data_IF_185312318455
#
_entry.id   IF_185312318455
#
_cell.length_a   1.000
_cell.length_b   1.000
_cell.length_c   1.000
_cell.angle_alpha   90.00
_cell.angle_beta   90.00
_cell.angle_gamma   90.00
#
_symmetry.space_group_name_H-M   'P 1'
#
loop_
_entity.id
_entity.type
_entity.pdbx_description
1 polymer ?
#
# COMPACT_ATOMS: atom_id res chain seq x y z
N UNK A 1 -28.11 73.98 1.93
CA UNK A 1 -26.80 73.98 1.48
C UNK A 1 -26.29 72.69 1.84
N UNK A 2 -25.93 71.51 0.95
CA UNK A 2 -25.10 70.85 0.62
C UNK A 2 -24.14 69.71 1.42
N UNK A 3 -24.87 68.18 1.05
CA UNK A 3 -24.08 67.96 0.93
C UNK A 3 -22.83 67.26 1.34
N UNK A 4 -22.69 66.04 1.83
CA UNK A 4 -23.44 64.23 1.80
C UNK A 4 -22.16 63.29 1.89
N UNK A 5 -22.91 62.00 2.13
CA UNK A 5 -22.44 61.03 2.23
C UNK A 5 -21.47 60.17 3.02
N UNK A 6 -21.95 59.04 3.69
CA UNK A 6 -22.73 57.85 3.58
C UNK A 6 -22.31 56.40 4.44
N UNK A 7 -23.35 55.65 4.27
CA UNK A 7 -23.11 54.26 4.09
C UNK A 7 -22.51 53.75 5.50
N UNK A 8 -23.18 52.60 6.05
CA UNK A 8 -23.85 52.17 5.60
C UNK A 8 -25.01 50.35 6.98
N UNK A 9 -25.44 50.33 6.55
CA UNK A 9 -26.73 48.85 7.66
C UNK A 9 -26.02 47.87 7.50
N UNK A 10 -26.26 47.10 8.20
CA UNK A 10 -25.71 45.87 9.26
C UNK A 10 -26.67 44.86 8.96
N UNK A 11 -26.00 44.37 8.04
CA UNK A 11 -27.34 42.95 7.66
C UNK A 11 -26.69 41.43 8.33
N UNK A 12 -27.49 40.90 9.02
CA UNK A 12 -27.27 39.43 9.86
C UNK A 12 -26.77 38.95 8.59
N UNK A 13 -25.61 37.82 8.86
CA UNK A 13 -25.71 36.78 8.60
C UNK A 13 -26.56 35.20 8.72
N UNK A 14 -27.18 35.05 7.64
CA UNK A 14 -27.75 33.80 7.95
C UNK A 14 -27.03 32.68 8.19
N UNK A 15 -26.94 31.69 8.91
CA UNK A 15 -26.49 30.55 9.23
C UNK A 15 -27.02 29.52 8.98
N UNK A 16 -26.28 28.39 7.93
CA UNK A 16 -27.58 27.15 7.19
C UNK A 16 -28.02 26.22 8.68
N UNK A 17 -29.47 25.81 9.13
CA UNK A 17 -29.77 24.86 9.92
C UNK A 17 -29.30 23.62 9.34
N UNK A 18 -28.47 23.54 10.90
CA UNK A 18 -28.15 22.03 11.67
C UNK A 18 -29.25 21.09 11.99
N UNK A 19 -29.64 20.62 11.11
CA UNK A 19 -30.88 19.24 11.72
C UNK A 19 -29.67 18.36 12.49
N UNK A 20 -29.32 18.39 13.43
CA UNK A 20 -28.89 16.92 14.49
C UNK A 20 -29.43 17.50 15.78
N UNK A 21 -30.76 17.73 15.89
CA UNK A 21 -31.76 17.69 16.91
C UNK A 21 -32.00 16.43 17.30
N UNK A 22 -31.91 15.78 18.21
CA UNK A 22 -32.33 14.81 19.35
C UNK A 22 -32.64 13.22 18.75
N UNK A 23 -31.54 12.18 18.94
CA UNK A 23 -31.83 11.08 19.21
C UNK A 23 -31.25 11.31 20.71
N UNK A 24 -32.09 11.30 22.26
CA UNK A 24 -32.13 11.23 23.80
C UNK A 24 -31.17 9.56 23.39
N UNK A 25 -30.02 9.47 23.56
CA UNK A 25 -29.38 8.02 24.38
C UNK A 25 -30.24 7.91 25.61
N UNK A 26 -30.59 7.13 26.14
CA UNK A 26 -31.31 6.44 27.55
C UNK A 26 -30.23 5.82 27.77
N UNK A 27 -29.33 6.38 28.70
CA UNK A 27 -28.09 5.82 29.47
C UNK A 27 -29.15 4.27 30.09
N UNK A 28 -28.46 2.80 29.93
CA UNK A 28 -29.38 1.87 31.27
C UNK A 28 -28.64 2.13 32.48
N UNK A 29 -29.36 1.40 33.30
CA UNK A 29 -29.35 1.66 34.25
C UNK A 29 -28.45 0.64 35.22
N UNK A 30 -27.72 1.30 36.39
CA UNK A 30 -26.54 0.69 36.63
C UNK A 30 -26.94 -1.05 37.01
N UNK A 31 -26.05 -2.17 36.14
CA UNK A 31 -26.35 -3.30 37.06
C UNK A 31 -26.53 -3.58 38.38
N UNK A 32 -27.12 -4.16 38.79
CA UNK A 32 -27.16 -5.07 40.35
C UNK A 32 -25.71 -5.82 40.20
N UNK A 33 -24.52 -5.48 41.16
CA UNK A 33 -23.63 -6.29 41.96
C UNK A 33 -23.43 -7.69 42.21
N UNK A 34 -23.30 -8.66 40.67
CA UNK A 34 -23.49 -9.48 41.16
C UNK A 34 -21.69 -10.91 41.73
N UNK A 35 -22.52 -11.30 42.31
CA UNK A 35 -21.75 -12.63 43.29
C UNK A 35 -20.90 -13.19 42.62
N UNK A 36 -19.49 -13.28 42.68
CA UNK A 36 -18.09 -13.92 42.28
C UNK A 36 -18.81 -15.49 41.92
N UNK A 37 -18.62 -15.83 40.60
CA UNK A 37 -18.75 -17.38 40.64
C UNK A 37 -17.51 -18.12 40.82
N UNK A 38 -17.44 -19.38 41.37
CA UNK A 38 -17.06 -20.37 41.70
C UNK A 38 -16.19 -20.99 40.49
N UNK A 39 -14.89 -21.35 40.68
CA UNK A 39 -14.03 -21.22 39.63
C UNK A 39 -14.17 -23.03 39.38
N UNK A 40 -14.46 -23.49 38.15
CA UNK A 40 -14.80 -24.69 37.53
C UNK A 40 -13.60 -25.01 36.53
N UNK A 41 -12.97 -26.06 36.68
CA UNK A 41 -12.15 -26.59 35.88
C UNK A 41 -11.98 -26.12 34.44
N UNK A 42 -11.63 -25.47 33.60
CA UNK A 42 -11.76 -25.61 32.33
C UNK A 42 -11.34 -27.06 31.43
N UNK A 43 -12.31 -27.82 30.65
CA UNK A 43 -11.86 -29.25 30.11
C UNK A 43 -10.68 -28.95 28.95
N UNK A 44 -9.60 -29.37 28.68
CA UNK A 44 -9.24 -29.25 27.41
C UNK A 44 -9.70 -29.58 26.50
N UNK A 45 -9.26 -28.25 24.95
CA UNK A 45 -10.32 -28.54 23.89
C UNK A 45 -9.03 -29.42 23.11
N UNK A 46 -9.61 -30.67 22.81
CA UNK A 46 -9.11 -31.34 21.98
C UNK A 46 -9.16 -30.81 20.38
N UNK A 47 -7.95 -30.06 20.03
CA UNK A 47 -7.48 -29.88 18.74
C UNK A 47 -7.38 -30.67 17.85
N UNK A 48 -7.87 -30.25 17.00
CA UNK A 48 -8.44 -30.95 15.34
C UNK A 48 -6.37 -31.12 14.60
N UNK A 49 -6.09 -32.08 14.34
CA UNK A 49 -4.71 -32.15 13.54
C UNK A 49 -4.69 -31.24 12.31
N UNK A 50 -3.67 -30.39 12.52
CA UNK A 50 -3.96 -29.49 10.91
C UNK A 50 -3.54 -30.35 9.81
N UNK A 51 -3.90 -30.33 8.75
CA UNK A 51 -3.82 -30.31 7.32
C UNK A 51 -2.20 -30.96 7.18
N UNK A 52 -1.45 -31.41 6.87
CA UNK A 52 0.23 -31.61 6.22
C UNK A 52 0.35 -30.77 4.87
N UNK A 53 1.83 -29.75 5.36
CA UNK A 53 1.93 -28.89 4.04
C UNK A 53 1.82 -30.31 2.56
N UNK A 54 1.69 -29.85 1.79
CA UNK A 54 2.21 -30.56 0.46
C UNK A 54 3.58 -30.01 0.53
N UNK A 55 4.82 -30.95 0.30
CA UNK A 55 5.99 -30.62 0.06
C UNK A 55 6.37 -30.56 -1.46
N UNK A 56 6.71 -28.85 -1.31
CA UNK A 56 7.34 -28.30 -2.50
C UNK A 56 8.57 -28.35 -2.29
N UNK A 57 9.11 -29.49 -3.39
CA UNK A 57 11.01 -29.20 -3.56
C UNK A 57 11.24 -27.89 -3.64
N UNK A 58 12.23 -27.14 -2.96
CA UNK A 58 13.08 -26.04 -3.67
C UNK A 58 14.03 -26.50 -4.11
N UNK A 59 14.08 -26.24 -5.24
CA UNK A 59 15.75 -26.12 -5.98
C UNK A 59 15.94 -24.99 -5.30
N UNK A 60 17.43 -25.49 -5.29
CA UNK A 60 18.85 -24.63 -5.00
C UNK A 60 18.67 -23.60 -5.93
N UNK A 61 18.76 -22.22 -5.89
CA UNK A 61 19.47 -20.85 -6.81
C UNK A 61 20.71 -20.97 -6.63
N UNK A 62 21.15 -21.16 -8.04
CA UNK A 62 22.82 -21.23 -8.19
C UNK A 62 23.39 -19.49 -7.46
N UNK A 63 24.47 -19.13 -6.78
CA UNK A 63 25.40 -18.47 -6.13
C UNK A 63 25.50 -17.14 -7.06
N UNK A 64 24.94 -16.00 -6.59
CA UNK A 64 25.34 -14.20 -7.71
C UNK A 64 26.56 -14.55 -8.18
N UNK A 65 26.49 -14.25 -9.04
CA UNK A 65 28.04 -14.13 -10.14
C UNK A 65 28.59 -12.42 -9.81
N UNK A 66 29.81 -12.19 -9.54
CA UNK A 66 30.45 -11.06 -9.41
C UNK A 66 29.87 -9.88 -10.00
N UNK A 67 29.42 -8.44 -9.36
CA UNK A 67 29.54 -7.44 -10.02
C UNK A 67 30.24 -6.53 -10.42
N UNK A 68 29.97 -6.89 -12.34
CA UNK A 68 31.00 -5.46 -12.99
C UNK A 68 30.28 -4.30 -12.49
N UNK A 69 31.22 -3.46 -12.32
CA UNK A 69 30.72 -2.01 -12.65
C UNK A 69 30.71 -1.12 -13.90
N UNK A 70 29.60 -1.48 -14.60
CA UNK A 70 29.05 -0.58 -15.91
C UNK A 70 28.43 0.33 -15.46
N UNK A 71 29.25 1.91 -15.96
CA UNK A 71 28.55 2.93 -15.56
C UNK A 71 27.59 3.02 -16.41
N UNK A 72 26.34 2.82 -16.11
CA UNK A 72 25.10 3.31 -16.87
C UNK A 72 25.08 4.80 -17.21
N UNK A 73 24.85 3.55 -18.37
CA UNK A 73 24.14 4.98 -19.58
C UNK A 73 23.43 5.31 -19.15
N UNK A 74 22.61 6.41 -18.98
CA UNK A 74 20.86 7.23 -18.41
C UNK A 74 20.39 6.50 -19.67
N UNK A 75 19.37 5.25 -19.74
CA UNK A 75 18.67 5.07 -20.40
C UNK A 75 17.99 6.48 -21.31
N UNK A 76 17.75 6.78 -22.53
CA UNK A 76 16.96 8.20 -22.82
C UNK A 76 15.61 7.28 -22.55
N UNK A 77 14.28 8.85 -22.00
CA UNK A 77 13.66 8.24 -21.59
C UNK A 77 12.41 7.78 -22.73
N UNK A 78 11.20 6.61 -22.37
CA UNK A 78 10.46 6.24 -23.03
C UNK A 78 9.82 6.69 -23.66
N UNK A 79 9.22 6.39 -25.07
CA UNK A 79 8.10 7.28 -25.70
C UNK A 79 6.96 7.43 -24.69
N UNK A 80 6.61 6.66 -23.92
CA UNK A 80 5.42 7.14 -22.65
C UNK A 80 5.50 7.71 -22.22
N UNK A 81 7.07 7.58 -21.59
CA UNK A 81 7.34 8.76 -20.61
C UNK A 81 7.35 10.07 -20.96
N UNK A 82 7.41 10.46 -22.17
CA UNK A 82 7.54 11.97 -23.05
C UNK A 82 6.07 12.26 -23.05
N UNK A 83 5.56 11.27 -23.73
CA UNK A 83 3.79 11.82 -23.31
C UNK A 83 2.99 12.42 -22.20
N UNK A 84 3.74 10.90 -21.08
CA UNK A 84 3.08 11.01 -19.82
C UNK A 84 4.00 12.65 -19.11
N UNK A 85 5.16 13.36 -19.27
CA UNK A 85 5.52 14.11 -18.84
C UNK A 85 5.12 15.23 -19.39
N UNK A 86 4.53 15.61 -21.06
CA UNK A 86 3.73 16.32 -21.72
C UNK A 86 2.64 16.61 -21.19
N UNK A 87 1.68 15.56 -20.50
CA UNK A 87 0.50 15.58 -20.06
C UNK A 87 0.72 16.51 -18.57
N UNK A 88 1.65 16.32 -18.14
CA UNK A 88 1.81 16.84 -16.30
C UNK A 88 2.26 15.74 -15.58
N UNK A 89 1.66 14.76 -15.76
CA UNK A 89 1.71 13.37 -14.90
C UNK A 89 2.65 12.55 -14.66
N UNK A 90 3.75 12.97 -15.50
CA UNK A 90 5.00 12.56 -14.66
C UNK A 90 6.35 13.40 -14.73
N UNK A 91 6.84 13.67 -13.83
CA UNK A 91 8.27 14.95 -14.02
C UNK A 91 8.97 14.53 -15.43
N UNK A 92 9.33 16.06 -15.76
CA UNK A 92 10.33 16.34 -17.10
C UNK A 92 11.46 15.88 -17.04
N UNK A 93 11.75 15.02 -18.21
CA UNK A 93 13.02 14.59 -18.24
C UNK A 93 14.53 15.37 -18.03
N UNK A 94 15.40 15.36 -17.35
CA UNK A 94 16.67 15.70 -16.51
C UNK A 94 16.00 16.85 -15.29
N UNK A 95 15.20 16.25 -14.87
CA UNK A 95 14.98 17.12 -13.69
C UNK A 95 15.54 16.15 -12.70
N UNK A 96 15.45 16.35 -11.70
CA UNK A 96 16.74 15.45 -10.50
C UNK A 96 15.31 14.33 -10.04
N UNK A 97 13.76 14.59 -9.45
CA UNK A 97 13.03 13.69 -9.58
C UNK A 97 12.57 12.78 -10.38
N UNK A 98 12.80 13.06 -12.02
CA UNK A 98 12.82 12.24 -12.85
C UNK A 98 14.07 11.37 -12.89
N UNK A 99 15.26 11.55 -12.89
CA UNK A 99 16.41 10.97 -12.68
C UNK A 99 16.14 9.74 -11.65
N UNK A 100 15.84 10.27 -10.90
CA UNK A 100 15.49 8.95 -9.32
C UNK A 100 14.59 8.31 -9.08
N UNK A 101 13.40 8.63 -10.34
CA UNK A 101 12.27 8.09 -10.69
C UNK A 101 12.58 7.18 -11.65
N UNK A 102 13.13 6.91 -12.53
CA UNK A 102 13.41 6.47 -13.45
C UNK A 102 14.84 5.11 -13.21
N UNK A 103 15.52 5.91 -12.65
CA UNK A 103 16.71 5.05 -12.22
C UNK A 103 16.40 4.09 -11.31
N UNK A 104 15.62 4.19 -10.15
CA UNK A 104 15.81 3.48 -8.68
C UNK A 104 14.25 2.96 -9.23
N UNK A 105 13.05 3.14 -9.81
CA UNK A 105 11.87 2.66 -9.88
C UNK A 105 11.66 2.49 -11.12
N UNK A 106 12.07 2.05 -12.49
CA UNK A 106 12.01 1.81 -13.83
C UNK A 106 10.66 0.84 -13.73
N UNK A 107 9.87 1.67 -15.29
CA UNK A 107 8.96 1.75 -15.49
C UNK A 107 7.72 1.74 -14.31
N UNK A 108 7.42 2.58 -13.25
CA UNK A 108 6.90 2.97 -12.84
C UNK A 108 6.05 3.91 -13.36
N UNK A 109 3.77 3.76 -13.07
CA UNK A 109 3.17 4.44 -13.61
C UNK A 109 2.18 5.60 -13.10
N UNK A 110 2.48 6.83 -13.25
CA UNK A 110 1.01 7.80 -12.15
C UNK A 110 -0.10 7.30 -12.06
N UNK A 111 -0.41 7.04 -10.38
CA UNK A 111 -1.69 6.20 -10.36
C UNK A 111 -2.90 6.41 -11.24
N UNK A 112 -3.33 7.17 -11.81
CA UNK A 112 -4.03 7.33 -13.19
C UNK A 112 -4.15 6.23 -14.18
N UNK A 113 -2.50 5.88 -14.46
CA UNK A 113 -2.39 5.23 -15.70
C UNK A 113 -2.69 3.76 -14.90
N UNK A 114 -2.53 3.43 -13.61
CA UNK A 114 -2.50 1.89 -13.15
C UNK A 114 -3.61 1.98 -13.16
N UNK A 115 -4.29 2.63 -12.42
CA UNK A 115 -6.11 2.32 -12.18
C UNK A 115 -7.04 2.24 -13.73
N UNK A 116 -6.65 3.15 -14.61
CA UNK A 116 -7.04 3.04 -16.15
C UNK A 116 -7.05 1.63 -16.76
N UNK A 117 -5.65 1.10 -16.45
CA UNK A 117 -5.11 -0.12 -17.20
C UNK A 117 -5.39 -1.18 -16.27
N UNK A 118 -5.43 -1.47 -14.87
CA UNK A 118 -5.95 -2.81 -14.25
C UNK A 118 -7.73 -2.71 -14.47
N UNK A 119 -8.73 -1.53 -14.26
CA UNK A 119 -9.45 -1.89 -14.73
C UNK A 119 -10.28 -1.88 -16.35
N UNK A 120 -9.47 -1.63 -16.94
CA UNK A 120 -9.83 -1.73 -18.52
C UNK A 120 -9.43 -3.34 -18.78
N UNK A 121 -8.80 -4.20 -18.54
CA UNK A 121 -8.43 -5.45 -18.50
C UNK A 121 -8.93 -6.55 -18.15
N UNK A 122 -9.19 -5.78 -16.60
CA UNK A 122 -10.00 -6.83 -15.43
C UNK A 122 -11.93 -7.23 -16.34
N UNK A 123 -12.43 -5.61 -16.30
CA UNK A 123 -13.55 -5.56 -17.17
C UNK A 123 -13.40 -6.51 -18.26
N UNK A 124 -12.49 -5.95 -19.34
CA UNK A 124 -12.67 -6.70 -20.08
C UNK A 124 -12.63 -8.45 -20.99
N UNK A 125 -11.80 -8.79 -20.00
CA UNK A 125 -11.31 -10.25 -19.45
C UNK A 125 -12.08 -10.90 -18.85
N UNK A 126 -12.44 -10.45 -17.48
CA UNK A 126 -13.13 -11.31 -16.34
C UNK A 126 -14.78 -10.56 -15.68
N UNK A 127 -15.39 -9.03 -16.94
CA UNK A 127 -16.15 -8.59 -16.25
C UNK A 127 -16.25 -8.42 -15.14
N UNK A 128 -15.24 -7.69 -14.46
CA UNK A 128 -14.99 -6.91 -13.18
C UNK A 128 -14.99 -5.59 -13.12
N UNK A 129 -16.30 -5.18 -11.96
CA UNK A 129 -16.38 -3.79 -12.13
C UNK A 129 -16.46 -3.48 -9.84
N UNK A 130 -16.42 -1.98 -10.20
CA UNK A 130 -16.67 -2.02 -8.86
C UNK A 130 -17.89 -2.35 -8.08
N UNK A 131 -19.37 -3.02 -8.45
CA UNK A 131 -20.41 -3.62 -8.97
C UNK A 131 -20.28 -4.73 -7.75
N UNK A 132 -19.39 -5.65 -8.28
CA UNK A 132 -19.62 -7.15 -7.91
C UNK A 132 -17.98 -7.33 -7.38
N UNK A 133 -17.09 -6.21 -7.25
CA UNK A 133 -15.83 -6.76 -6.92
C UNK A 133 -15.69 -6.33 -5.63
N UNK A 134 -15.12 -6.44 -4.28
CA UNK A 134 -14.73 -5.99 -2.73
C UNK A 134 -13.68 -5.95 -2.63
N UNK A 135 -12.95 -4.49 -2.27
CA UNK A 135 -11.59 -3.94 -2.35
C UNK A 135 -10.80 -4.07 -0.99
N UNK A 136 -9.42 -4.74 -1.49
CA UNK A 136 -8.71 -4.83 -0.29
C UNK A 136 -7.56 -3.91 -0.01
N UNK A 137 -6.81 -3.47 0.77
CA UNK A 137 -5.92 -2.34 0.43
C UNK A 137 -4.77 -2.76 1.50
N UNK A 138 -3.64 -3.47 1.07
CA UNK A 138 -2.39 -3.84 2.05
C UNK A 138 -1.11 -1.99 1.96
N UNK A 139 -1.53 -0.92 2.11
CA UNK A 139 -0.29 -0.13 2.51
C UNK A 139 0.32 0.47 3.36
N UNK A 140 0.63 1.27 4.01
CA UNK A 140 1.42 1.92 4.79
C UNK A 140 0.75 3.28 5.51
N UNK A 141 -0.05 3.24 6.76
CA UNK A 141 -0.88 4.21 7.18
C UNK A 141 -0.29 5.33 7.32
N UNK A 142 0.66 5.86 6.66
CA UNK A 142 1.39 7.32 6.31
C UNK A 142 0.31 8.04 5.62
N UNK A 143 0.06 9.01 6.36
CA UNK A 143 -1.04 10.02 5.97
C UNK A 143 -0.78 9.96 3.90
N UNK A 144 0.36 10.57 3.94
CA UNK A 144 0.97 11.07 2.09
C UNK A 144 0.66 10.13 1.52
N UNK A 145 0.15 8.61 1.85
CA UNK A 145 -0.46 7.80 0.97
C UNK A 145 -1.94 7.48 0.24
N UNK A 146 -2.53 8.47 1.47
CA UNK A 146 -4.17 8.50 0.63
C UNK A 146 -4.17 10.15 0.65
N UNK A 147 -3.72 10.40 -0.19
CA UNK A 147 -3.89 12.42 -0.72
C UNK A 147 -4.72 11.93 -1.52
N UNK A 148 -5.51 12.86 -1.53
CA UNK A 148 -6.75 13.15 -2.28
C UNK A 148 -5.80 13.01 -3.64
N UNK A 149 -6.93 12.63 -4.96
CA UNK A 149 -6.13 12.45 -6.04
C UNK A 149 -4.99 11.41 -6.21
N UNK A 150 -4.15 10.92 -5.48
CA UNK A 150 -2.97 9.92 -5.44
C UNK A 150 -3.89 8.18 -5.31
N UNK A 151 -3.66 7.50 -5.68
CA UNK A 151 -3.36 6.04 -5.79
C UNK A 151 -4.55 5.16 -4.92
N UNK A 152 -3.95 5.60 -3.78
CA UNK A 152 -4.54 4.94 -2.90
C UNK A 152 -6.45 5.42 -2.72
N UNK A 153 -6.10 6.55 -2.96
CA UNK A 153 -7.91 7.66 -3.12
C UNK A 153 -8.56 7.37 -4.68
N UNK A 154 -7.94 7.32 -5.68
CA UNK A 154 -8.80 6.85 -6.80
C UNK A 154 -8.88 5.12 -7.05
N UNK A 155 -7.89 4.36 -5.80
CA UNK A 155 -8.60 3.65 -6.25
C UNK A 155 -9.86 2.89 -5.46
N UNK A 156 -9.90 3.53 -4.39
CA UNK A 156 -10.81 3.50 -3.34
C UNK A 156 -12.34 4.13 -4.10
N UNK A 157 -12.02 5.60 -4.61
CA UNK A 157 -13.21 6.14 -5.60
C UNK A 157 -14.27 5.06 -6.79
N UNK A 158 -13.04 4.22 -7.06
CA UNK A 158 -13.34 3.46 -8.12
C UNK A 158 -13.85 2.13 -7.79
N UNK A 159 -13.34 1.36 -6.76
CA UNK A 159 -13.76 -0.20 -6.13
C UNK A 159 -14.60 -0.59 -5.43
N UNK A 160 -15.25 1.26 -4.49
CA UNK A 160 -15.78 0.96 -3.62
C UNK A 160 -14.75 1.28 -1.91
N UNK A 161 -15.43 0.92 -1.20
CA UNK A 161 -14.82 0.84 0.04
C UNK A 161 -14.03 0.29 0.78
N UNK A 162 -12.91 0.56 2.36
CA UNK A 162 -11.27 -0.64 1.35
C UNK A 162 -11.65 -1.44 2.58
N UNK A 163 -11.31 -2.77 2.57
CA UNK A 163 -10.87 -3.23 3.96
C UNK A 163 -9.22 -3.07 3.86
N UNK A 164 -9.12 -2.38 4.75
CA UNK A 164 -7.57 -1.88 5.65
C UNK A 164 -7.21 -3.66 6.00
N UNK A 165 -5.79 -3.75 4.89
CA UNK A 165 -4.95 -4.87 5.46
C UNK A 165 -3.73 -4.50 5.71
N UNK A 166 -3.35 -3.62 5.44
CA UNK A 166 -2.13 -2.77 6.00
C UNK A 166 -1.46 -2.99 7.23
N UNK A 167 -0.53 -1.91 7.18
CA UNK A 167 0.24 -1.54 8.57
C UNK A 167 1.43 -0.72 8.02
N UNK A 168 1.96 -0.73 9.00
CA UNK A 168 3.33 0.22 9.14
C UNK A 168 4.54 -0.62 7.99
N UNK A 169 5.37 0.37 6.84
CA UNK A 169 5.22 -0.27 5.84
C UNK A 169 4.85 -0.68 4.99
N UNK A 170 3.66 -0.97 5.14
CA UNK A 170 2.46 -1.49 3.64
C UNK A 170 2.49 -3.53 3.94
N UNK A 171 3.10 -3.98 4.97
CA UNK A 171 2.99 -5.31 5.10
C UNK A 171 1.46 -5.85 5.20
N UNK A 172 0.73 -6.81 4.94
CA UNK A 172 -0.61 -7.55 5.28
C UNK A 172 -0.10 -7.83 6.79
N UNK A 173 -0.18 -7.14 7.44
CA UNK A 173 -0.38 -7.38 9.14
C UNK A 173 -2.06 -7.95 9.37
N UNK A 174 -3.15 -7.65 8.81
CA UNK A 174 -4.31 -8.29 8.75
C UNK A 174 -3.96 -10.00 9.47
N UNK A 175 -2.96 -10.74 8.47
CA UNK A 175 -2.55 -12.07 8.71
C UNK A 175 -4.10 -12.97 8.16
N UNK A 176 -3.94 -14.05 8.33
CA UNK A 176 -5.13 -15.18 7.68
C UNK A 176 -6.02 -14.87 8.10
N UNK A 177 -6.52 -14.46 9.46
CA UNK A 177 -7.51 -14.48 10.01
C UNK A 177 -8.17 -12.87 9.28
N UNK A 178 -7.22 -12.19 9.35
CA UNK A 178 -8.14 -10.86 8.98
C UNK A 178 -8.28 -11.03 7.34
N UNK A 179 -7.59 -11.89 6.47
CA UNK A 179 -7.98 -12.29 4.90
C UNK A 179 -9.51 -13.15 4.94
N UNK A 180 -9.61 -14.10 5.84
CA UNK A 180 -10.78 -14.77 6.08
C UNK A 180 -12.06 -13.83 6.13
N UNK A 181 -11.86 -12.92 7.24
CA UNK A 181 -12.50 -11.64 7.66
C UNK A 181 -13.03 -11.21 6.46
N UNK A 182 -12.38 -10.56 5.44
CA UNK A 182 -12.35 -9.93 4.16
C UNK A 182 -12.86 -10.85 3.01
N UNK A 183 -12.48 -11.83 2.84
CA UNK A 183 -13.32 -13.39 1.93
C UNK A 183 -14.75 -13.52 2.17
N UNK A 184 -15.10 -13.12 3.57
CA UNK A 184 -16.93 -13.24 3.98
C UNK A 184 -17.12 -12.47 3.57
N UNK A 185 -16.82 -11.27 2.71
CA UNK A 185 -17.41 -10.35 2.62
C UNK A 185 -17.91 -9.28 1.21
N UNK A 186 -16.98 -10.62 0.56
CA UNK A 186 -17.36 -10.83 -0.85
C UNK A 186 -18.88 -10.79 -1.84
N UNK A 187 -19.07 -10.05 -2.56
CA UNK A 187 -20.17 -10.42 -2.95
C UNK A 187 -20.87 -11.82 -3.79
N UNK A 188 -21.75 -11.86 -3.75
CA UNK A 188 -22.49 -13.41 -4.19
C UNK A 188 -21.71 -13.25 -5.55
N UNK A 189 -21.05 -14.42 -5.97
CA UNK A 189 -20.77 -14.75 -7.10
C UNK A 189 -19.64 -13.77 -7.89
N UNK A 190 -19.47 -12.98 -6.47
CA UNK A 190 -18.03 -11.61 -7.18
C UNK A 190 -16.93 -12.26 -6.74
N UNK A 191 -15.93 -10.81 -6.83
CA UNK A 191 -14.40 -11.29 -6.76
C UNK A 191 -13.85 -10.22 -5.68
N UNK A 192 -12.34 -10.47 -5.21
CA UNK A 192 -11.83 -9.66 -4.63
C UNK A 192 -10.78 -9.25 -5.71
N UNK A 193 -10.39 -7.68 -5.43
CA UNK A 193 -9.35 -7.09 -6.28
C UNK A 193 -8.44 -6.75 -4.20
N UNK A 194 -7.29 -6.46 -4.25
CA UNK A 194 -6.33 -6.11 -3.23
C UNK A 194 -4.98 -5.38 -4.18
N UNK A 195 -5.17 -4.65 -3.59
CA UNK A 195 -3.40 -3.86 -3.80
C UNK A 195 -2.76 -3.66 -3.09
N UNK A 196 -1.60 -4.14 -3.13
CA UNK A 196 -0.39 -3.77 -1.79
C UNK A 196 1.09 -3.48 -2.59
N UNK A 197 2.25 -3.11 -0.95
CA UNK A 197 3.23 -2.90 -1.47
C UNK A 197 3.63 -1.86 -0.47
N UNK A 198 4.99 -1.63 -0.18
CA UNK A 198 5.61 -0.65 0.21
C UNK A 198 5.24 0.43 -0.18
N UNK A 199 5.49 1.72 0.68
CA UNK A 199 5.95 2.94 -0.03
C UNK A 199 7.56 4.21 -0.13
N UNK A 200 7.73 4.51 -0.53
CA UNK A 200 8.76 5.41 -0.84
C UNK A 200 8.47 6.98 -1.02
N UNK A 201 8.95 7.83 -0.57
CA UNK A 201 9.16 9.19 -1.07
C UNK A 201 10.60 9.84 -1.92
N UNK A 202 10.33 10.43 -2.94
CA UNK A 202 11.13 11.27 -4.13
C UNK A 202 11.16 12.75 -3.89
N UNK A 203 11.93 13.75 -3.24
CA UNK A 203 12.33 15.05 -3.03
C UNK A 203 12.10 15.70 -4.54
N UNK A 204 11.74 16.79 -4.33
CA UNK A 204 12.19 17.67 -5.54
C UNK A 204 13.57 17.56 -6.04
N UNK A 205 14.75 17.64 -5.27
CA UNK A 205 15.76 17.38 -5.59
C UNK A 205 16.15 15.63 -5.59
N UNK A 206 15.23 14.71 -6.17
CA UNK A 206 15.31 13.64 -6.51
C UNK A 206 16.10 12.66 -5.24
N UNK A 207 16.01 13.36 -3.74
CA UNK A 207 16.31 12.62 -2.84
C UNK A 207 15.71 11.20 -2.67
N UNK A 208 16.01 10.02 -2.78
CA UNK A 208 14.91 8.73 -2.62
C UNK A 208 14.94 8.89 -1.06
N UNK A 209 13.34 8.38 -0.24
CA UNK A 209 13.58 8.43 0.96
C UNK A 209 12.76 9.60 1.80
N UNK A 210 12.86 10.82 0.88
CA UNK A 210 12.06 12.17 1.70
C UNK A 210 10.69 12.58 0.90
N UNK A 211 9.64 13.15 2.06
CA UNK A 211 8.84 14.06 1.35
C UNK A 211 8.72 15.13 1.91
N UNK A 212 7.75 15.87 1.01
CA UNK A 212 7.50 17.19 1.81
C UNK A 212 6.44 17.44 2.18
N UNK A 213 6.24 17.30 4.03
CA UNK A 213 4.81 17.55 4.33
C UNK A 213 4.23 18.47 4.14
N UNK A 214 2.86 18.46 4.00
CA UNK A 214 2.12 19.81 4.16
C UNK A 214 2.37 20.70 6.12
N UNK A 215 2.81 21.72 6.18
CA UNK A 215 3.26 22.37 7.76
C UNK A 215 4.38 21.80 8.01
N UNK A 216 5.16 21.00 7.56
CA UNK A 216 7.12 21.05 8.01
C UNK A 216 7.70 21.81 6.75
N UNK A 217 8.76 22.92 7.87
CA UNK A 217 9.68 23.63 7.09
C UNK A 217 10.49 22.81 6.58
N UNK A 218 11.11 21.42 6.62
CA UNK A 218 11.96 20.55 6.25
C UNK A 218 11.05 19.49 5.28
N UNK A 219 12.03 18.49 4.76
CA UNK A 219 11.58 17.20 4.25
C UNK A 219 11.72 16.15 5.38
N UNK A 220 10.92 14.91 5.68
CA UNK A 220 10.87 14.12 6.03
C UNK A 220 11.12 12.98 5.41
N UNK A 221 11.39 11.58 6.42
CA UNK A 221 11.51 10.58 5.93
C UNK A 221 10.14 9.72 4.97
N UNK A 222 10.45 8.95 4.24
CA UNK A 222 8.78 8.08 3.76
C UNK A 222 10.20 6.61 3.09
N UNK A 223 9.81 6.22 3.44
CA UNK A 223 8.58 5.16 4.81
C UNK A 223 9.71 5.43 6.05
N UNK A 224 8.42 6.05 6.78
CA UNK A 224 9.25 6.32 8.43
C UNK A 224 9.89 4.79 8.59
N UNK A 225 8.60 3.28 8.52
CA UNK A 225 9.36 3.01 9.62
C UNK A 225 10.13 1.70 8.63
N UNK A 226 10.10 1.55 7.00
CA UNK A 226 11.17 0.87 6.21
C UNK A 226 12.55 1.46 6.88
N UNK A 227 12.58 2.68 6.73
CA UNK A 227 14.01 3.67 7.19
C UNK A 227 14.41 3.34 8.26
N UNK A 228 13.56 3.09 9.52
CA UNK A 228 13.71 2.85 10.81
C UNK A 228 14.06 1.56 11.37
N UNK A 229 13.93 0.27 10.37
CA UNK A 229 14.32 -0.78 10.32
C UNK A 229 15.47 -1.11 9.68
N UNK A 230 15.43 -0.53 8.42
CA UNK A 230 17.10 -0.35 7.62
C UNK A 230 17.72 0.00 8.40
N UNK A 231 17.48 1.26 9.39
CA UNK A 231 18.52 1.84 10.59
C UNK A 231 18.86 1.06 11.21
N UNK A 232 17.77 -0.05 11.98
CA UNK A 232 18.01 -0.65 13.00
C UNK A 232 19.11 -1.97 12.79
N UNK A 233 18.89 -2.65 11.42
CA UNK A 233 19.57 -3.57 11.25
C UNK A 233 21.11 -3.37 10.55
N UNK A 234 21.15 -1.51 10.82
CA UNK A 234 22.69 -1.06 10.00
C UNK A 234 23.42 -0.85 11.41
N UNK A 235 22.55 -0.84 12.46
CA UNK A 235 23.45 -0.57 13.79
C UNK A 235 24.44 -1.50 14.38
N UNK A 236 24.43 -2.76 13.65
CA UNK A 236 24.57 -3.95 14.43
C UNK A 236 23.95 -4.36 15.78
N UNK A 237 22.88 -3.29 16.68
CA UNK A 237 21.99 -3.68 17.79
C UNK A 237 21.43 -5.22 17.59
N UNK A 238 21.75 -6.17 18.83
CA UNK A 238 20.37 -6.51 18.89
C UNK A 238 18.98 -6.73 19.01
N UNK A 239 18.04 -6.27 18.43
CA UNK A 239 16.56 -6.35 18.51
C UNK A 239 15.98 -7.64 19.01
N UNK A 240 15.14 -7.44 19.79
CA UNK A 240 14.30 -8.81 20.25
C UNK A 240 13.22 -8.57 19.65
N UNK A 241 11.92 -9.28 19.77
CA UNK A 241 10.52 -8.81 19.22
C UNK A 241 10.26 -7.96 20.51
N UNK A 242 9.06 -6.66 20.08
CA UNK A 242 8.63 -6.31 20.91
C UNK A 242 7.25 -6.62 20.48
N UNK A 243 6.32 -6.89 21.64
CA UNK A 243 4.64 -6.80 21.72
C UNK A 243 3.74 -5.51 21.93
N UNK A 244 4.59 -4.43 21.79
CA UNK A 244 3.81 -3.16 22.08
C UNK A 244 4.33 -2.47 20.30
N UNK A 245 5.38 -3.11 20.29
CA UNK A 245 6.28 -2.48 18.78
C UNK A 245 5.91 -3.74 17.10
N UNK A 246 4.82 -4.54 17.54
CA UNK A 246 4.76 -6.23 16.86
C UNK A 246 5.28 -6.11 15.16
N UNK A 247 4.61 -4.71 14.88
CA UNK A 247 4.84 -4.42 13.49
C UNK A 247 6.42 -4.25 12.86
N UNK A 248 7.13 -3.21 13.67
CA UNK A 248 8.10 -2.61 13.23
C UNK A 248 9.30 -3.98 13.76
N UNK A 249 8.85 -4.57 14.46
CA UNK A 249 9.88 -6.12 14.97
C UNK A 249 9.52 -6.63 13.51
N UNK A 250 8.42 -6.82 13.20
CA UNK A 250 8.31 -7.88 11.62
C UNK A 250 9.27 -7.16 10.73
N UNK A 251 9.06 -5.61 10.52
CA UNK A 251 9.89 -5.45 9.38
C UNK A 251 11.22 -5.56 9.50
N UNK A 252 11.99 -5.12 10.48
CA UNK A 252 13.31 -4.74 10.82
C UNK A 252 14.13 -6.11 10.57
N UNK A 253 13.27 -7.94 11.21
CA UNK A 253 13.47 -9.05 10.83
C UNK A 253 12.97 -9.33 9.43
N UNK A 254 12.51 -8.93 8.66
CA UNK A 254 12.28 -8.94 7.27
C UNK A 254 13.24 -8.12 6.03
N UNK A 255 13.98 -6.94 6.55
CA UNK A 255 14.41 -6.07 6.26
C UNK A 255 15.81 -7.47 6.39
N UNK A 256 16.57 -7.76 7.55
CA UNK A 256 17.37 -8.09 8.26
C UNK A 256 18.24 -8.79 7.28
N UNK A 257 17.71 -9.62 6.87
CA UNK A 257 18.60 -10.83 5.92
C UNK A 257 19.08 -10.57 4.66
N UNK A 258 18.76 -9.01 4.60
CA UNK A 258 19.36 -8.82 3.02
C UNK A 258 20.13 -6.66 3.46
N UNK A 259 20.17 -6.72 4.42
CA UNK A 259 20.21 -5.86 4.83
C UNK A 259 22.15 -5.39 4.15
N UNK A 260 23.24 -5.89 4.25
CA UNK A 260 24.23 -6.07 3.66
C UNK A 260 24.42 -5.63 2.12
N UNK A 261 23.28 -6.36 1.80
CA UNK A 261 22.93 -5.89 0.43
C UNK A 261 22.33 -4.94 0.13
N UNK A 262 21.62 -4.10 1.03
CA UNK A 262 21.15 -2.60 0.63
C UNK A 262 22.00 -1.69 1.29
N UNK A 263 23.17 -1.92 2.02
CA UNK A 263 23.92 -1.03 2.47
C UNK A 263 25.22 -1.12 1.50
N UNK A 264 25.54 -1.77 0.34
CA UNK A 264 26.59 -1.95 -0.36
C UNK A 264 25.43 -1.42 -2.08
N UNK A 265 24.30 -1.55 -1.67
CA UNK A 265 24.04 -0.80 -3.20
C UNK A 265 23.94 0.80 -3.53
N UNK A 266 23.98 1.36 -4.76
CA UNK A 266 24.36 2.97 -5.46
C UNK A 266 23.28 3.46 -4.46
N UNK A 267 21.86 3.08 -4.30
CA UNK A 267 20.97 3.83 -3.36
C UNK A 267 20.43 2.90 -2.32
N UNK A 268 21.08 2.89 -1.19
CA UNK A 268 20.71 2.06 -0.13
C UNK A 268 18.56 2.11 0.10
N UNK A 269 18.61 3.39 0.06
CA UNK A 269 16.89 3.22 0.20
C UNK A 269 16.07 2.74 -0.64
N UNK A 270 16.22 2.95 -2.17
CA UNK A 270 15.69 2.30 -2.99
C UNK A 270 15.64 0.62 -2.40
N UNK A 271 17.38 0.18 -2.53
CA UNK A 271 17.11 -1.49 -2.62
C UNK A 271 16.54 -2.15 -1.26
N UNK A 272 16.55 -1.26 -0.93
CA UNK A 272 15.65 -1.56 0.80
C UNK A 272 14.50 -1.67 0.64
N UNK A 273 13.82 -0.55 -0.16
CA UNK A 273 12.39 -0.33 -0.39
C UNK A 273 12.29 -1.72 -1.38
N UNK A 274 12.97 -1.98 -2.05
CA UNK A 274 12.78 -3.71 -3.15
C UNK A 274 12.84 -4.50 -2.04
N UNK A 275 13.45 -4.76 -1.10
CA UNK A 275 13.80 -5.34 -0.10
C UNK A 275 12.44 -5.81 0.67
N UNK A 276 12.01 -5.12 1.17
CA UNK A 276 10.32 -5.03 1.58
C UNK A 276 9.30 -5.36 1.13
N UNK A 277 9.42 -4.85 -0.33
CA UNK A 277 8.33 -5.15 -1.36
C UNK A 277 8.41 -6.60 -1.10
N UNK A 278 9.87 -7.50 -1.79
CA UNK A 278 9.47 -8.93 -1.85
C UNK A 278 9.28 -10.09 -0.52
N UNK A 279 9.41 -9.31 0.83
CA UNK A 279 9.09 -10.15 1.61
C UNK A 279 7.57 -9.62 1.75
N UNK A 280 7.22 -8.82 1.98
CA UNK A 280 5.59 -8.16 1.64
C UNK A 280 4.32 -8.69 0.66
N UNK A 281 5.37 -8.94 -0.42
CA UNK A 281 4.32 -10.38 -1.56
C UNK A 281 4.78 -11.47 -0.85
N UNK A 282 5.86 -12.23 -0.28
CA UNK A 282 5.74 -13.33 0.22
C UNK A 282 4.87 -13.46 1.13
N UNK A 283 4.43 -12.52 2.08
CA UNK A 283 3.62 -12.52 3.32
C UNK A 283 2.68 -12.45 2.79
N UNK A 284 2.10 -11.90 1.58
CA UNK A 284 0.22 -11.25 1.25
C UNK A 284 0.24 -13.09 0.66
N UNK A 285 1.23 -13.71 -0.49
CA UNK A 285 0.92 -14.72 -0.54
C UNK A 285 0.75 -15.92 0.36
N UNK A 286 0.83 -16.23 1.07
CA UNK A 286 1.08 -16.80 2.43
C UNK A 286 -0.17 -16.64 3.12
N UNK A 287 -0.81 -15.51 3.11
CA UNK A 287 -2.09 -15.14 4.09
C UNK A 287 -3.15 -15.18 2.92
N UNK A 288 -3.71 -14.93 1.95
CA UNK A 288 -4.62 -14.96 0.82
C UNK A 288 -4.84 -16.52 0.84
N UNK A 289 -6.03 -17.13 0.00
CA UNK A 289 -6.49 -18.09 -0.85
C UNK A 289 -7.61 -17.78 -1.57
N UNK A 290 -8.36 -18.67 -2.24
CA UNK A 290 -9.35 -18.89 -3.14
C UNK A 290 -10.33 -18.91 -2.88
N UNK A 291 -10.45 -19.89 -1.59
CA UNK A 291 -11.72 -20.61 -0.98
C UNK A 291 -12.63 -19.63 -0.87
N UNK A 292 -13.47 -18.57 -1.42
CA UNK A 292 -14.29 -18.20 -1.10
C UNK A 292 -15.77 -17.73 -2.32
N UNK A 293 -16.17 -19.19 -2.70
CA UNK A 293 -16.79 -19.37 -3.76
C UNK A 293 -16.43 -19.77 -5.02
N UNK A 294 -17.09 -19.10 -6.27
CA UNK A 294 -16.60 -19.39 -7.99
C UNK A 294 -16.12 -17.99 -8.11
N UNK A 295 -15.53 -17.27 -7.27
CA UNK A 295 -15.11 -15.39 -7.24
C UNK A 295 -13.35 -16.00 -7.35
N UNK A 296 -12.86 -14.73 -7.95
CA UNK A 296 -11.55 -14.67 -8.63
C UNK A 296 -10.84 -13.46 -7.47
N UNK A 297 -9.66 -13.67 -7.15
CA UNK A 297 -8.89 -13.09 -6.35
C UNK A 297 -7.82 -12.56 -7.31
N UNK A 298 -7.86 -11.20 -7.33
CA UNK A 298 -7.15 -10.20 -7.87
C UNK A 298 -5.91 -9.62 -7.11
N UNK A 299 -4.53 -9.69 -7.30
CA UNK A 299 -3.70 -9.27 -6.41
C UNK A 299 -3.27 -8.27 -7.52
N UNK A 300 -2.89 -6.91 -6.97
CA UNK A 300 -1.80 -5.93 -7.66
C UNK A 300 -0.88 -5.71 -6.59
N UNK A 301 0.39 -5.88 -6.93
CA UNK A 301 1.71 -5.34 -5.71
C UNK A 301 2.49 -4.79 -6.45
N UNK A 302 2.98 -3.66 -5.91
CA UNK A 302 3.92 -2.97 -6.16
C UNK A 302 4.40 -2.15 -5.33
N UNK A 303 5.58 -0.97 -5.35
CA UNK A 303 6.10 -0.28 -4.73
C UNK A 303 5.62 1.63 -4.90
N UNK A 304 4.87 1.80 -4.41
CA UNK A 304 4.34 3.58 -4.25
C UNK A 304 4.92 4.49 -3.88
N UNK A 305 4.96 5.26 -4.94
CA UNK A 305 6.32 6.51 -4.77
C UNK A 305 5.33 8.08 -4.65
N UNK A 306 5.99 7.91 -3.62
CA UNK A 306 5.16 9.45 -3.26
C UNK A 306 5.56 10.46 -4.00
N UNK A 307 5.21 11.30 -4.68
CA UNK A 307 6.05 12.70 -5.43
C UNK A 307 5.55 13.83 -4.86
N UNK A 308 6.69 15.01 -5.11
CA UNK A 308 6.45 15.97 -4.81
C UNK A 308 5.30 17.02 -5.85
N UNK A 309 4.78 18.17 -5.23
CA UNK A 309 3.72 19.02 -6.23
C UNK A 309 4.77 19.55 -7.16
N UNK A 310 4.35 19.21 -8.62
CA UNK A 310 2.49 19.08 -8.50
C UNK A 310 2.70 17.78 -9.13
N UNK A 311 3.44 17.01 -8.82
CA UNK A 311 3.03 15.48 -9.18
C UNK A 311 2.34 14.45 -8.73
N UNK A 312 1.42 13.45 -9.06
CA UNK A 312 0.70 12.73 -8.22
C UNK A 312 1.54 11.83 -8.26
N UNK A 313 1.12 10.51 -7.12
CA UNK A 313 1.86 9.52 -6.89
C UNK A 313 1.78 8.49 -8.04
N UNK A 314 2.68 7.80 -8.27
CA UNK A 314 3.57 6.99 -9.20
C UNK A 314 3.63 4.89 -8.30
N UNK A 315 3.45 4.91 -9.18
CA UNK A 315 3.06 2.98 -8.64
C UNK A 315 3.95 2.24 -9.34
N UNK A 316 5.10 1.69 -9.16
CA UNK A 316 6.17 0.70 -9.82
C UNK A 316 5.47 -0.85 -9.52
N UNK A 317 4.54 -1.64 -10.35
CA UNK A 317 3.81 -2.41 -10.68
C UNK A 317 5.02 -3.69 -11.04
N UNK A 318 4.93 -4.59 -9.73
CA UNK A 318 6.04 -5.62 -9.85
C UNK A 318 5.38 -7.21 -9.66
N UNK A 319 3.89 -7.47 -9.69
CA UNK A 319 3.12 -8.62 -9.51
C UNK A 319 1.51 -7.95 -9.61
N UNK A 320 1.15 -8.50 -11.16
CA UNK A 320 -0.17 -8.47 -10.70
C UNK A 320 -1.03 -9.84 -11.83
N UNK A 321 -1.65 -10.61 -10.53
CA UNK A 321 -2.22 -12.01 -11.37
C UNK A 321 -3.37 -11.99 -10.72
N UNK A 322 -4.40 -12.91 -11.53
CA UNK A 322 -5.81 -13.49 -11.06
C UNK A 322 -5.68 -14.79 -10.66
N UNK A 323 -6.42 -14.86 -9.81
CA UNK A 323 -5.93 -16.78 -9.35
C UNK A 323 -7.77 -17.29 -9.16
N UNK A 324 -8.00 -18.35 -9.08
CA UNK A 324 -9.32 -19.27 -8.65
C UNK A 324 -8.90 -20.16 -8.32
N UNK A 325 -9.72 -20.83 -7.68
CA UNK A 325 -9.47 -22.14 -7.06
C UNK A 325 -9.91 -23.50 -7.82
N UNK A 326 -8.50 -23.96 -8.07
CA UNK A 326 -8.47 -24.80 -9.01
C UNK A 326 -8.26 -24.93 -10.64
N UNK A 327 -7.39 -23.40 -10.66
CA UNK A 327 -7.32 -22.79 -11.89
C UNK A 327 -6.05 -22.33 -11.73
N UNK A 328 -4.93 -22.40 -12.41
CA UNK A 328 -3.77 -21.68 -13.13
C UNK A 328 -3.61 -20.67 -12.64
N UNK A 329 -2.65 -19.43 -11.91
CA UNK A 329 -2.97 -18.12 -12.06
C UNK A 329 -2.76 -17.32 -13.00
N UNK A 330 -3.20 -16.53 -13.52
CA UNK A 330 -2.78 -15.67 -14.61
C UNK A 330 -2.29 -14.82 -14.30
N UNK A 331 -1.18 -14.74 -14.78
CA UNK A 331 0.03 -13.48 -15.08
C UNK A 331 -0.56 -12.27 -15.91
N UNK A 332 -1.00 -10.75 -15.08
CA UNK A 332 -1.14 -9.40 -16.19
C UNK A 332 -0.71 -8.21 -16.10
N UNK A 333 0.88 -9.03 -15.57
CA UNK A 333 1.66 -7.79 -15.25
C UNK A 333 1.84 -7.10 -16.69
N UNK A 334 1.71 -7.82 -17.83
CA UNK A 334 2.71 -7.00 -19.08
C UNK A 334 1.48 -6.42 -19.92
N UNK A 335 0.29 -6.30 -18.52
CA UNK A 335 -1.17 -5.34 -19.06
C UNK A 335 0.05 -3.71 -18.74
N UNK A 336 0.56 -3.77 -17.66
CA UNK A 336 0.68 -2.13 -16.98
C UNK A 336 2.56 -2.23 -17.46
N UNK A 337 3.33 -2.81 -18.39
CA UNK A 337 4.06 -2.22 -19.10
C UNK A 337 3.90 -0.95 -20.66
N UNK A 338 4.76 -0.56 -20.64
CA UNK A 338 4.88 0.58 -21.77
C UNK A 338 5.75 -0.35 -22.70
N UNK A 339 4.86 -1.06 -23.94
CA UNK A 339 5.51 -1.79 -25.08
C UNK A 339 6.25 -0.37 -25.51
#
# INVERSE_FOLDING_TARGET
MGKGAGCGASTEAEEPPTQWAKKTYNAPAPAAVAEKPKEEAVKPIKEAPAPAPAAVEVKETPAPAPAVEEAKKVQAPSRATKILSWLGATPEPGLPVAEALNTHFPGSLPGIAVLKRTTAVLKSKYDMDGDNTIYGQSICPDEINNEKGDLADIMKEYWGEVFPMGGIGGAPYVGKTGFGAFSHHVPDDGHVFIMFGPHVGISKSGEVGKYHRIGQATESGSCGAILAGYAQCCSGDSFGFDMDDMQQSYLRSAIAPRCEECKSAANPIAAVTHVAYDSIKDKMLRIVNTKFGPGKLVILGGIQINMPAPYEDHFMPKFFQVMQEGEEPVDLLSELVFV
#
